data_IF_905290430282
#
_entry.id   IF_905290430282
#
_cell.length_a   1.000
_cell.length_b   1.000
_cell.length_c   1.000
_cell.angle_alpha   90.00
_cell.angle_beta   90.00
_cell.angle_gamma   90.00
#
_symmetry.space_group_name_H-M   'P 1'
#
loop_
_entity.id
_entity.type
_entity.pdbx_description
1 polymer ?
#
# COMPACT_ATOMS: atom_id res chain seq x y z
N UNK A 1 -0.35 -12.32 -43.55
CA UNK A 1 0.53 -11.49 -42.50
C UNK A 1 -0.47 -10.90 -41.56
N UNK A 2 -1.77 -10.44 -41.74
CA UNK A 2 -2.54 -9.60 -40.99
C UNK A 2 -3.06 -10.93 -40.30
N UNK A 3 -3.26 -12.25 -40.75
CA UNK A 3 -4.09 -12.77 -39.98
C UNK A 3 -3.28 -13.82 -38.64
N UNK A 4 -2.23 -13.81 -38.80
CA UNK A 4 -1.47 -14.67 -37.83
C UNK A 4 -1.08 -13.60 -36.53
N UNK A 5 -1.21 -12.52 -36.31
CA UNK A 5 -1.30 -11.62 -35.79
C UNK A 5 -2.35 -11.32 -33.92
N UNK A 6 -3.72 -11.79 -35.20
CA UNK A 6 -4.91 -12.21 -34.34
C UNK A 6 -4.80 -12.55 -33.19
N UNK A 7 -4.76 -14.16 -34.01
CA UNK A 7 -4.40 -14.95 -33.74
C UNK A 7 -3.75 -15.09 -31.80
N UNK A 8 -2.18 -15.10 -32.02
CA UNK A 8 -1.86 -14.79 -30.92
C UNK A 8 -1.70 -13.94 -29.58
N UNK A 9 -2.65 -12.46 -30.12
CA UNK A 9 -2.74 -11.94 -29.62
C UNK A 9 -4.18 -12.41 -28.70
N UNK A 10 -5.29 -13.13 -29.32
CA UNK A 10 -6.27 -13.86 -29.03
C UNK A 10 -6.03 -15.39 -27.92
N UNK A 11 -4.94 -15.77 -28.71
CA UNK A 11 -4.37 -17.53 -27.66
C UNK A 11 -3.83 -16.59 -26.09
N UNK A 12 -3.41 -15.36 -25.77
CA UNK A 12 -3.28 -14.74 -24.60
C UNK A 12 -4.18 -14.51 -23.83
N UNK A 13 -5.80 -13.84 -25.14
CA UNK A 13 -6.59 -13.33 -24.06
C UNK A 13 -7.58 -14.73 -23.30
N UNK A 14 -7.24 -16.19 -24.19
CA UNK A 14 -7.88 -17.31 -23.83
C UNK A 14 -7.46 -17.54 -22.23
N UNK A 15 -6.20 -18.09 -22.41
CA UNK A 15 -5.31 -18.33 -21.31
C UNK A 15 -5.54 -17.58 -19.83
N UNK A 16 -5.95 -15.88 -20.12
CA UNK A 16 -5.95 -14.81 -19.44
C UNK A 16 -7.42 -15.40 -18.76
N UNK A 17 -8.38 -16.12 -19.14
CA UNK A 17 -9.16 -16.31 -18.52
C UNK A 17 -10.41 -17.45 -17.50
N UNK A 18 -8.96 -18.08 -17.60
CA UNK A 18 -8.93 -19.09 -16.20
C UNK A 18 -7.28 -19.05 -15.43
N UNK A 19 -7.28 -18.34 -14.37
CA UNK A 19 -6.38 -17.70 -13.70
C UNK A 19 -5.01 -16.80 -13.76
N UNK A 20 -5.40 -16.02 -14.20
CA UNK A 20 -4.71 -14.73 -13.93
C UNK A 20 -4.53 -13.97 -12.83
N UNK A 21 -4.26 -14.42 -11.86
CA UNK A 21 -3.77 -13.25 -10.36
C UNK A 21 -2.85 -13.32 -9.95
N UNK A 22 -1.68 -13.95 -10.88
CA UNK A 22 -0.73 -13.83 -10.51
C UNK A 22 0.32 -13.09 -11.89
N UNK A 23 0.06 -11.95 -12.19
CA UNK A 23 0.67 -10.40 -12.59
C UNK A 23 1.62 -10.11 -11.26
N UNK A 24 3.37 -10.87 -11.75
CA UNK A 24 4.77 -10.39 -11.15
C UNK A 24 4.79 -9.01 -11.00
N UNK A 25 5.23 -8.84 -10.20
CA UNK A 25 5.24 -7.01 -9.85
C UNK A 25 6.83 -6.56 -11.10
N UNK A 26 6.86 -7.27 -11.93
CA UNK A 26 7.96 -7.36 -12.73
C UNK A 26 7.29 -7.09 -13.91
N UNK A 27 6.08 -7.54 -13.90
CA UNK A 27 5.17 -7.35 -15.55
C UNK A 27 3.99 -6.21 -14.94
N UNK A 28 4.18 -6.09 -14.00
CA UNK A 28 2.98 -4.89 -13.64
C UNK A 28 3.64 -3.82 -14.16
N UNK A 29 4.91 -3.44 -14.39
CA UNK A 29 5.72 -2.04 -15.18
C UNK A 29 5.38 -2.24 -16.29
N UNK A 30 5.03 -3.06 -16.81
CA UNK A 30 4.30 -3.09 -18.63
C UNK A 30 3.01 -2.58 -18.50
N UNK A 31 2.15 -2.67 -17.35
CA UNK A 31 0.68 -2.40 -17.35
C UNK A 31 0.60 -0.79 -17.25
N UNK A 32 -0.35 -0.11 -18.22
CA UNK A 32 -0.70 0.70 -18.43
C UNK A 32 -1.13 1.55 -16.66
N UNK A 33 -0.45 2.78 -16.74
CA UNK A 33 -0.69 3.41 -15.67
C UNK A 33 -1.69 4.65 -15.72
N UNK A 34 -3.08 4.43 -15.09
CA UNK A 34 -4.04 5.81 -15.67
C UNK A 34 -3.43 6.67 -14.06
N UNK A 35 -3.90 7.88 -14.72
CA UNK A 35 -3.29 8.91 -13.98
C UNK A 35 -4.75 9.85 -13.48
N UNK A 36 -6.02 9.23 -13.66
CA UNK A 36 -7.48 10.48 -14.07
C UNK A 36 -8.52 9.38 -13.81
N UNK A 37 -9.18 9.41 -13.08
CA UNK A 37 -10.35 8.76 -12.75
C UNK A 37 -11.12 8.62 -14.21
N UNK A 38 -10.92 10.13 -14.72
CA UNK A 38 -11.93 10.31 -16.01
C UNK A 38 -11.47 9.39 -16.88
N UNK A 39 -10.14 8.90 -17.37
CA UNK A 39 -9.51 7.83 -18.20
C UNK A 39 -9.84 6.42 -17.77
N UNK A 40 -9.72 6.27 -16.56
CA UNK A 40 -9.75 5.30 -15.50
C UNK A 40 -11.15 4.45 -16.03
N UNK A 41 -11.98 5.36 -15.61
CA UNK A 41 -13.50 4.90 -15.49
C UNK A 41 -14.12 4.36 -17.37
N UNK A 42 -13.17 4.51 -18.44
CA UNK A 42 -13.40 4.29 -20.12
C UNK A 42 -13.21 2.66 -20.15
N UNK A 43 -12.40 2.35 -19.04
CA UNK A 43 -12.08 0.68 -19.27
C UNK A 43 -11.91 0.39 -17.66
N UNK A 44 -13.04 0.44 -17.33
CA UNK A 44 -12.43 -0.26 -15.47
C UNK A 44 -12.10 -1.33 -15.41
N UNK A 45 -12.47 -2.08 -15.95
CA UNK A 45 -11.13 -3.71 -16.02
C UNK A 45 -10.12 -3.90 -16.28
N UNK A 46 -9.82 -3.21 -17.25
CA UNK A 46 -8.37 -2.62 -17.65
C UNK A 46 -7.49 -1.98 -16.80
N UNK A 47 -8.00 -2.06 -15.58
CA UNK A 47 -6.99 -0.49 -14.58
C UNK A 47 -7.08 -1.41 -13.59
N UNK A 48 -5.72 -1.57 -13.94
CA UNK A 48 -4.56 -2.42 -12.84
C UNK A 48 -3.54 -1.15 -12.30
N UNK A 49 -3.66 -0.02 -12.25
CA UNK A 49 -2.61 0.68 -11.82
C UNK A 49 -2.87 2.12 -11.85
N UNK A 50 -3.55 2.89 -10.77
CA UNK A 50 -3.99 3.89 -11.03
C UNK A 50 -3.14 4.94 -9.68
N UNK A 51 -2.54 6.32 -10.43
CA UNK A 51 -2.03 7.29 -9.35
C UNK A 51 -2.97 8.53 -9.63
N UNK A 52 -3.27 8.88 -8.66
CA UNK A 52 -3.99 10.40 -8.41
C UNK A 52 -3.25 11.48 -7.14
N UNK A 53 -1.56 10.99 -7.30
CA UNK A 53 -0.71 11.54 -7.09
C UNK A 53 -1.01 13.55 -6.85
N UNK A 54 -0.93 14.08 -6.29
CA UNK A 54 -0.74 15.44 -6.35
C UNK A 54 -1.63 16.22 -6.66
N UNK A 55 -3.31 15.60 -6.26
CA UNK A 55 -4.32 15.98 -7.17
C UNK A 55 -5.42 16.42 -6.17
N UNK A 56 -4.75 17.05 -4.82
CA UNK A 56 -5.60 17.74 -4.21
C UNK A 56 -6.46 17.65 -3.22
N UNK A 57 -6.87 15.70 -3.07
CA UNK A 57 -7.81 14.83 -2.71
C UNK A 57 -7.90 15.31 -1.28
N UNK A 58 -9.16 15.40 -0.54
CA UNK A 58 -9.89 15.46 0.63
C UNK A 58 -9.96 14.23 0.78
N UNK A 59 -10.53 13.27 0.37
CA UNK A 59 -11.17 11.66 0.47
C UNK A 59 -10.83 11.06 -0.83
N UNK A 60 -10.63 9.62 -0.25
CA UNK A 60 -10.64 8.70 -0.93
C UNK A 60 -11.70 8.25 -1.93
N UNK A 61 -11.54 9.16 -3.62
CA UNK A 61 -12.65 9.34 -4.35
C UNK A 61 -13.68 7.65 -4.34
N UNK A 62 -14.66 7.69 -4.55
CA UNK A 62 -15.73 6.54 -4.70
C UNK A 62 -15.43 5.63 -5.76
N UNK A 63 -15.17 6.22 -6.90
CA UNK A 63 -15.52 5.76 -8.12
C UNK A 63 -14.00 4.37 -8.17
N UNK A 64 -12.72 4.44 -7.42
CA UNK A 64 -11.95 3.53 -6.80
C UNK A 64 -12.89 2.24 -7.20
N UNK A 65 -13.58 2.32 -6.28
CA UNK A 65 -14.15 1.05 -6.09
C UNK A 65 -14.76 0.29 -7.38
N UNK A 66 -14.53 0.70 -8.51
CA UNK A 66 -14.91 0.64 -9.87
C UNK A 66 -14.32 -0.33 -10.35
N UNK A 67 -13.00 0.11 -9.80
CA UNK A 67 -11.65 -0.82 -10.36
C UNK A 67 -11.04 -2.42 -9.96
N UNK A 68 -12.01 -3.33 -10.05
CA UNK A 68 -11.41 -4.27 -9.47
C UNK A 68 -10.76 -5.45 -9.51
N UNK A 69 -9.70 -5.09 -10.83
CA UNK A 69 -8.71 -5.63 -10.70
C UNK A 69 -6.99 -4.75 -10.51
N UNK A 70 -7.29 -3.86 -9.46
CA UNK A 70 -6.44 -2.66 -9.49
C UNK A 70 -5.57 -3.21 -8.24
N UNK A 71 -3.86 -3.59 -8.63
CA UNK A 71 -3.33 -3.74 -7.70
C UNK A 71 -2.08 -2.95 -6.89
N UNK A 72 -2.49 -1.77 -8.36
CA UNK A 72 -1.49 -0.53 -7.58
C UNK A 72 -2.17 0.52 -7.71
N UNK A 73 -1.93 1.15 -6.33
CA UNK A 73 -2.77 2.45 -6.14
C UNK A 73 -1.91 3.27 -5.38
N UNK A 74 -1.90 4.57 -5.90
CA UNK A 74 -0.86 6.23 -5.76
C UNK A 74 -1.67 7.04 -5.23
N UNK A 75 -1.80 7.30 -3.89
CA UNK A 75 -2.69 8.64 -3.69
C UNK A 75 -1.58 9.50 -3.19
N UNK A 76 -0.71 9.61 -3.33
CA UNK A 76 0.19 10.19 -2.58
C UNK A 76 0.42 12.04 -2.90
N UNK A 77 0.76 12.64 -2.10
CA UNK A 77 0.76 13.88 -1.76
C UNK A 77 -0.66 14.53 -2.29
N UNK A 78 -1.48 13.96 -1.34
CA UNK A 78 -3.07 14.78 -1.29
C UNK A 78 -2.70 15.11 -0.01
N UNK A 79 -4.15 15.35 0.53
CA UNK A 79 -4.56 16.20 2.15
C UNK A 79 -5.59 15.35 2.54
N UNK A 80 -5.68 13.50 2.38
CA UNK A 80 -6.15 12.74 2.62
C UNK A 80 -6.39 12.31 4.55
N UNK A 81 -6.94 12.63 5.17
CA UNK A 81 -7.16 12.66 6.50
C UNK A 81 -7.99 11.22 6.55
N UNK A 82 -8.34 10.46 6.17
CA UNK A 82 -8.96 9.46 6.47
C UNK A 82 -8.73 8.58 5.59
N UNK A 83 -8.78 7.07 5.59
CA UNK A 83 -9.24 5.99 4.71
C UNK A 83 -10.09 5.43 5.29
N UNK A 84 -10.85 5.25 3.73
CA UNK A 84 -12.52 5.29 4.04
C UNK A 84 -12.42 3.52 3.58
N UNK A 85 -13.87 2.83 3.39
CA UNK A 85 -13.80 1.50 3.18
C UNK A 85 -14.06 1.17 2.01
N UNK A 86 -14.01 2.27 0.78
CA UNK A 86 -13.22 2.31 -0.52
C UNK A 86 -11.78 0.99 -0.77
N UNK A 87 -10.91 1.74 -0.26
CA UNK A 87 -9.67 0.74 -0.26
C UNK A 87 -9.82 -0.76 0.04
N UNK A 88 -10.92 -0.94 1.21
CA UNK A 88 -10.80 -2.48 1.57
C UNK A 88 -12.14 -3.46 0.72
N UNK A 89 -12.45 -2.90 -0.25
CA UNK A 89 -13.07 -3.21 -1.66
C UNK A 89 -12.11 -3.80 -2.61
N UNK A 90 -10.81 -3.74 -2.30
CA UNK A 90 -9.38 -3.64 -3.62
C UNK A 90 -9.56 -5.28 -3.29
N UNK A 91 -9.69 -6.23 -3.76
CA UNK A 91 -9.35 -7.40 -3.13
C UNK A 91 -8.00 -8.22 -3.53
N UNK A 92 -7.23 -7.42 -4.86
CA UNK A 92 -6.16 -7.88 -5.37
C UNK A 92 -5.23 -6.22 -5.28
N UNK A 93 -5.11 -5.17 -4.35
CA UNK A 93 -4.55 -4.31 -4.44
C UNK A 93 -3.34 -4.75 -3.62
N UNK A 94 -2.13 -5.05 -4.18
CA UNK A 94 -0.72 -5.24 -3.12
C UNK A 94 -0.03 -4.21 -2.93
N UNK A 95 0.11 -2.94 -4.07
CA UNK A 95 0.87 -1.65 -3.87
C UNK A 95 0.35 -0.46 -3.19
N UNK A 96 -0.30 0.36 -2.17
CA UNK A 96 -0.81 1.54 -1.88
C UNK A 96 0.34 2.58 -1.18
N UNK A 97 0.60 3.27 -2.08
CA UNK A 97 1.02 4.94 -1.44
C UNK A 97 0.14 5.26 -0.89
N UNK A 98 0.04 6.20 0.08
CA UNK A 98 -0.59 7.07 0.93
C UNK A 98 0.46 8.19 1.85
N UNK A 99 1.94 8.21 0.95
CA UNK A 99 2.48 8.91 1.79
C UNK A 99 2.42 10.42 1.22
N UNK A 100 2.76 11.11 2.42
CA UNK A 100 2.35 13.24 1.97
C UNK A 100 1.33 13.30 2.22
N UNK A 101 0.27 13.05 3.19
CA UNK A 101 -1.03 13.38 3.31
C UNK A 101 -1.28 14.09 4.74
N UNK A 102 -2.12 14.06 5.27
CA UNK A 102 -2.70 14.31 6.49
C UNK A 102 -3.73 13.34 7.01
N UNK A 103 -3.21 11.87 7.28
CA UNK A 103 -3.27 10.70 7.45
C UNK A 103 -3.70 10.74 8.97
N UNK A 104 -4.46 10.81 9.95
CA UNK A 104 -4.43 10.92 11.37
C UNK A 104 -4.33 9.48 12.39
N UNK A 105 -4.61 8.31 11.74
CA UNK A 105 -4.87 7.18 12.37
C UNK A 105 -4.79 6.26 11.01
N UNK A 106 -4.17 5.16 11.38
CA UNK A 106 -3.90 3.68 11.10
C UNK A 106 -5.28 3.05 11.08
N UNK A 107 -6.98 2.87 10.41
CA UNK A 107 -7.50 2.35 10.74
C UNK A 107 -7.77 1.27 10.47
N UNK A 108 -9.09 0.60 10.93
CA UNK A 108 -9.51 -1.07 10.44
C UNK A 108 -9.16 -1.50 9.05
N UNK A 109 -9.86 0.36 8.15
CA UNK A 109 -9.87 -0.23 6.72
C UNK A 109 -8.78 -0.45 5.48
N UNK A 110 -7.62 -0.06 6.59
CA UNK A 110 -6.11 -0.25 6.17
C UNK A 110 -6.14 -2.04 6.15
N UNK A 111 -6.03 -2.40 7.60
CA UNK A 111 -6.07 -3.76 8.29
C UNK A 111 -6.70 -4.66 7.41
N UNK A 112 -7.54 -4.42 6.68
CA UNK A 112 -9.06 -5.27 5.33
C UNK A 112 -7.99 -5.84 4.47
N UNK A 113 -7.14 -4.75 3.96
CA UNK A 113 -6.21 -5.12 2.69
C UNK A 113 -5.64 -5.85 2.85
N UNK A 114 -5.75 -7.78 2.90
CA UNK A 114 -5.19 -8.63 3.17
C UNK A 114 -3.94 -9.05 2.19
N UNK A 115 -4.41 -8.48 1.18
CA UNK A 115 -3.48 -9.17 -0.39
C UNK A 115 -2.45 -7.49 -0.20
N UNK A 116 -1.90 -6.52 0.70
CA UNK A 116 -0.86 -5.62 0.63
C UNK A 116 0.04 -6.24 0.92
N UNK A 117 1.35 -6.11 -0.31
CA UNK A 117 2.79 -6.86 -0.19
C UNK A 117 3.69 -5.48 -0.10
N UNK A 118 3.30 -3.98 -0.48
CA UNK A 118 3.81 -2.63 0.18
C UNK A 118 3.07 -1.97 0.82
N UNK A 119 3.16 -1.52 1.41
CA UNK A 119 2.13 0.16 2.07
C UNK A 119 3.32 1.06 2.51
N UNK A 120 2.78 2.54 2.00
CA UNK A 120 3.87 3.33 1.90
C UNK A 120 2.80 4.46 2.04
N UNK A 121 2.99 4.77 3.93
CA UNK A 121 2.16 5.67 4.84
C UNK A 121 2.69 6.95 5.42
N UNK A 122 4.33 6.99 5.33
CA UNK A 122 5.11 7.73 5.46
C UNK A 122 5.00 9.54 5.09
N UNK A 123 5.10 10.02 5.86
CA UNK A 123 4.86 11.71 5.79
C UNK A 123 2.99 12.07 5.94
N UNK A 124 2.67 11.34 7.27
CA UNK A 124 1.38 11.82 7.64
C UNK A 124 1.37 12.27 9.20
N UNK A 125 0.16 11.93 9.58
CA UNK A 125 0.16 12.77 11.30
C UNK A 125 -0.27 11.69 12.41
N UNK A 126 0.04 9.99 11.97
CA UNK A 126 -0.22 9.27 12.78
C UNK A 126 0.40 9.20 13.84
N UNK A 127 -0.04 8.43 14.87
CA UNK A 127 0.08 8.29 16.34
C UNK A 127 0.38 7.08 16.93
N UNK A 128 -0.89 6.13 16.52
CA UNK A 128 -0.51 4.75 17.27
C UNK A 128 -0.70 4.02 15.60
N UNK A 129 -0.51 3.05 15.71
CA UNK A 129 -0.46 1.29 15.03
C UNK A 129 -1.39 0.43 15.69
N UNK A 130 -2.58 0.22 15.31
CA UNK A 130 -3.54 -0.85 15.93
C UNK A 130 -3.37 -1.99 15.83
N UNK A 131 -3.65 -2.81 16.62
CA UNK A 131 -3.81 -4.54 17.10
C UNK A 131 -3.87 -5.18 15.52
N UNK A 132 -4.87 -4.82 15.22
CA UNK A 132 -5.70 -5.19 13.58
C UNK A 132 -4.30 -5.48 12.94
N UNK A 133 -2.97 -4.36 12.59
CA UNK A 133 -2.06 -4.94 11.63
C UNK A 133 -1.62 -6.03 11.31
N UNK A 134 -2.10 -7.14 12.41
CA UNK A 134 -1.58 -8.66 12.19
C UNK A 134 -2.13 -9.40 11.01
N UNK A 135 -3.29 -8.88 10.86
CA UNK A 135 -4.20 -9.16 9.33
C UNK A 135 -3.51 -9.01 8.40
N UNK A 136 -2.19 -7.93 8.12
CA UNK A 136 -1.57 -7.77 6.99
C UNK A 136 0.08 -8.46 6.58
N UNK A 137 -1.09 -9.71 7.01
CA UNK A 137 0.32 -11.11 6.61
C UNK A 137 1.29 -11.37 5.55
N UNK A 138 0.68 -10.46 4.45
CA UNK A 138 1.38 -10.44 3.13
C UNK A 138 1.81 -9.26 2.29
N UNK A 139 2.48 -8.26 3.94
CA UNK A 139 3.12 -7.39 3.65
C UNK A 139 4.53 -7.52 4.12
N UNK A 140 5.26 -6.84 2.76
CA UNK A 140 6.57 -7.65 2.80
C UNK A 140 7.50 -5.99 3.25
N UNK A 141 7.11 -4.68 3.10
CA UNK A 141 7.53 -3.28 3.17
C UNK A 141 6.68 -2.50 3.79
N UNK A 142 6.56 -2.16 4.56
CA UNK A 142 6.06 -1.37 5.34
C UNK A 142 6.93 0.07 6.02
N UNK A 143 6.08 1.30 5.32
CA UNK A 143 6.75 3.06 5.26
C UNK A 143 6.07 3.62 6.46
N UNK A 144 6.13 3.97 7.58
CA UNK A 144 5.91 4.27 8.50
C UNK A 144 6.49 5.60 8.80
N UNK A 145 7.63 5.86 8.12
CA UNK A 145 8.49 7.21 8.51
C UNK A 145 7.79 8.57 8.94
N UNK A 146 8.45 9.76 9.55
CA UNK A 146 8.18 10.66 9.06
C UNK A 146 6.25 11.32 9.62
N UNK A 147 6.00 10.35 10.93
CA UNK A 147 4.64 10.54 11.63
C UNK A 147 5.05 10.57 13.28
N UNK A 148 3.86 10.56 13.99
CA UNK A 148 4.19 10.76 15.47
C UNK A 148 4.22 9.42 16.51
N UNK A 149 4.66 8.09 15.83
CA UNK A 149 4.34 6.91 16.40
C UNK A 149 5.34 6.84 17.72
N UNK A 150 5.29 6.35 19.20
CA UNK A 150 5.62 6.32 19.88
C UNK A 150 6.50 4.97 20.92
N UNK A 151 4.92 3.71 19.87
CA UNK A 151 5.26 2.62 20.03
C UNK A 151 4.93 1.68 18.92
N UNK A 152 4.97 0.34 19.29
CA UNK A 152 4.41 -0.68 18.10
C UNK A 152 3.72 -1.40 19.15
N UNK A 153 2.19 -2.03 18.50
CA UNK A 153 1.68 -3.30 19.34
C UNK A 153 2.25 -4.43 19.21
N UNK A 154 1.98 -5.13 20.16
CA UNK A 154 2.83 -6.64 20.11
C UNK A 154 2.64 -7.62 18.60
N UNK A 155 1.54 -7.23 18.15
CA UNK A 155 0.99 -7.75 16.92
C UNK A 155 1.87 -7.70 15.69
N UNK A 156 2.90 -6.94 15.50
CA UNK A 156 3.17 -6.64 14.82
C UNK A 156 4.44 -7.75 14.53
N UNK A 157 4.62 -8.51 15.49
CA UNK A 157 5.53 -9.85 15.53
C UNK A 157 4.63 -10.46 14.64
N UNK A 158 3.28 -10.69 13.92
CA UNK A 158 2.72 -11.39 13.41
C UNK A 158 3.06 -11.39 11.66
N UNK A 159 3.34 -10.33 11.28
CA UNK A 159 3.99 -9.72 10.32
C UNK A 159 5.37 -10.87 9.47
N UNK A 160 5.36 -12.08 9.23
CA UNK A 160 5.79 -12.85 8.96
C UNK A 160 6.71 -12.64 7.81
N UNK A 161 6.17 -11.56 6.85
CA UNK A 161 6.69 -11.88 5.49
C UNK A 161 7.31 -10.18 5.71
N UNK A 162 7.47 -9.48 6.21
CA UNK A 162 7.79 -8.33 6.57
C UNK A 162 9.50 -8.40 6.41
N UNK A 163 9.75 -7.60 5.46
CA UNK A 163 11.48 -7.87 4.96
C UNK A 163 11.79 -6.69 5.30
N UNK A 164 11.22 -5.58 5.63
CA UNK A 164 11.50 -4.23 5.63
C UNK A 164 10.34 -2.75 6.21
N UNK A 165 10.68 -2.47 7.52
CA UNK A 165 10.06 -1.61 8.12
C UNK A 165 10.79 -0.19 8.25
N UNK A 166 10.17 0.80 7.88
CA UNK A 166 10.65 2.21 8.20
C UNK A 166 10.10 3.07 9.23
N UNK A 167 10.52 3.39 10.11
CA UNK A 167 10.38 4.34 11.31
C UNK A 167 11.22 5.61 11.64
N UNK A 168 11.99 5.77 10.42
CA UNK A 168 12.55 7.17 10.94
C UNK A 168 11.62 8.82 11.10
N UNK A 169 12.68 9.34 11.68
CA UNK A 169 11.67 10.67 12.08
C UNK A 169 10.44 10.39 13.04
N UNK A 170 10.49 9.55 13.54
CA UNK A 170 9.21 8.82 14.39
C UNK A 170 9.66 9.50 16.48
N UNK A 171 8.81 9.34 17.28
CA UNK A 171 9.13 10.12 18.65
C UNK A 171 9.48 8.17 19.48
N UNK A 172 9.86 7.50 18.48
CA UNK A 172 10.32 6.00 19.09
C UNK A 172 11.16 6.29 20.11
N UNK A 173 11.57 5.69 21.57
CA UNK A 173 12.60 5.99 22.41
C UNK A 173 12.84 4.41 22.62
N UNK A 174 14.63 4.38 22.74
CA UNK A 174 15.53 3.72 22.82
C UNK A 174 14.96 2.36 23.43
N UNK A 175 14.31 2.41 24.79
CA UNK A 175 13.47 0.98 25.19
C UNK A 175 12.95 0.27 24.39
N UNK A 176 11.69 1.60 23.35
CA UNK A 176 10.86 0.57 22.22
C UNK A 176 11.62 0.22 21.13
N UNK A 177 12.73 1.27 20.49
CA UNK A 177 13.14 0.96 19.64
C UNK A 177 13.89 -1.25 19.89
N UNK A 178 14.58 -1.44 20.99
CA UNK A 178 14.87 -2.89 21.54
C UNK A 178 13.67 -3.90 21.88
N UNK A 179 12.39 -3.31 21.93
CA UNK A 179 11.21 -4.03 21.81
C UNK A 179 11.20 -4.33 20.20
N UNK A 180 11.08 -3.49 19.58
CA UNK A 180 10.66 -3.66 18.34
C UNK A 180 11.87 -4.29 17.31
N UNK A 181 13.16 -4.73 17.77
CA UNK A 181 13.68 -4.78 17.44
C UNK A 181 13.67 -6.52 17.68
N UNK A 182 13.25 -6.89 19.27
CA UNK A 182 13.13 -8.31 19.78
C UNK A 182 11.47 -9.31 19.15
N UNK A 183 10.88 -8.14 18.70
CA UNK A 183 9.68 -8.62 17.92
C UNK A 183 9.92 -9.11 16.25
N UNK A 184 10.40 -8.36 15.66
CA UNK A 184 11.35 -8.44 14.39
C UNK A 184 12.54 -8.63 14.21
N UNK A 185 13.36 -9.78 14.38
CA UNK A 185 14.35 -9.75 14.56
C UNK A 185 15.52 -10.60 13.04
N UNK A 186 14.04 -10.83 12.28
CA UNK A 186 14.24 -11.10 10.75
C UNK A 186 14.33 -9.92 9.96
N UNK A 187 13.55 -8.52 10.21
CA UNK A 187 13.43 -7.78 9.63
C UNK A 187 14.26 -6.61 9.44
N UNK A 188 14.37 -5.83 8.37
CA UNK A 188 15.52 -4.68 8.38
C UNK A 188 14.64 -4.02 8.53
N UNK A 189 15.19 -2.69 9.65
CA UNK A 189 14.44 -1.81 10.52
C UNK A 189 15.50 -1.01 9.69
N UNK A 190 14.71 0.73 9.73
CA UNK A 190 15.27 2.06 9.46
C UNK A 190 14.81 2.55 10.53
N UNK A 191 15.07 3.27 11.76
CA UNK A 191 14.88 3.66 12.58
C UNK A 191 15.85 4.87 13.17
N UNK A 192 15.12 6.01 13.11
CA UNK A 192 16.06 7.07 13.62
C UNK A 192 16.49 7.19 14.63
N UNK A 193 18.16 7.83 15.26
CA UNK A 193 18.58 7.53 16.25
C UNK A 193 17.99 8.43 17.07
N UNK A 194 17.77 8.84 18.40
CA UNK A 194 17.32 9.40 19.47
C UNK A 194 18.38 10.51 19.41
N UNK A 195 17.85 12.04 18.64
CA UNK A 195 18.47 13.35 18.79
C UNK A 195 18.55 14.03 20.27
N UNK A 196 18.89 13.43 20.57
CA UNK A 196 19.40 14.05 22.31
C UNK A 196 20.48 15.52 21.96
N UNK A 197 19.10 16.34 21.41
CA UNK A 197 19.21 17.77 21.12
C UNK A 197 18.95 18.37 22.33
N UNK A 198 19.81 18.39 23.76
CA UNK A 198 19.71 19.39 24.73
C UNK A 198 19.91 20.64 24.39
#
# INVERSE_FOLDING_TARGET
>A
MKTFFLTICFFFFLLYNANSQNISIDSLNMLKKYTSIKDALKYPNDVYRLSLKRKKLKEIPKEIELFKNLIELDLSRNKIRNVNNVVSSLNYLEILNLSSNKIIEFNEELCKIRSLKKLVIGNNDIKSIPTCIQSLNNLSYLDLSLNFINNLPEEIQQLKKLKLLDLRVNPIKDEEQDKIFKLLPKTKMLISPNCNCQ
#
